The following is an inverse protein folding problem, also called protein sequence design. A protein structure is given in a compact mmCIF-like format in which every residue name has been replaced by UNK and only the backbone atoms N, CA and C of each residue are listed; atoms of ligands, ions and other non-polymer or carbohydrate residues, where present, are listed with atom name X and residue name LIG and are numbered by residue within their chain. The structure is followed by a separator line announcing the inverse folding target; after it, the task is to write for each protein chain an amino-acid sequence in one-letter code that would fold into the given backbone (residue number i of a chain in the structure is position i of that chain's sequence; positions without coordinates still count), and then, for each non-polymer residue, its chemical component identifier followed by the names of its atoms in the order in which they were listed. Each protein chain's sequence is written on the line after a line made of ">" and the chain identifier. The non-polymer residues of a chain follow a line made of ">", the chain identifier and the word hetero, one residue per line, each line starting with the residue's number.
data_IF_163176863152
#
_entry.id   IF_163176863152
#
_cell.length_a   1.000
_cell.length_b   1.000
_cell.length_c   1.000
_cell.angle_alpha   90.00
_cell.angle_beta   90.00
_cell.angle_gamma   90.00
#
_symmetry.space_group_name_H-M   'P 1'
#
loop_
_entity.id
_entity.type
_entity.pdbx_description
1 polymer ?
#
# COMPACT_ATOMS: atom_id res chain seq x y z
N UNK A 1 -14.62 5.57 14.58
CA UNK A 1 -13.85 6.23 13.53
C UNK A 1 -13.64 4.67 13.04
N UNK A 2 -13.27 3.82 13.79
CA UNK A 2 -12.70 2.84 13.85
C UNK A 2 -13.90 1.82 12.79
N UNK A 3 -15.56 1.71 12.86
CA UNK A 3 -16.22 1.73 12.07
C UNK A 3 -16.16 2.20 10.40
N UNK A 4 -15.58 3.61 10.34
CA UNK A 4 -15.13 3.93 8.69
C UNK A 4 -14.19 3.48 8.25
N UNK A 5 -13.00 2.56 9.16
CA UNK A 5 -11.96 2.16 8.09
C UNK A 5 -12.61 1.14 8.11
N UNK A 6 -13.36 0.27 8.91
CA UNK A 6 -13.45 -1.00 8.71
C UNK A 6 -14.28 -1.31 7.42
N UNK A 7 -15.20 -0.36 7.13
CA UNK A 7 -16.32 -0.79 5.61
C UNK A 7 -15.34 -0.73 4.35
N UNK A 8 -14.36 -0.20 4.34
CA UNK A 8 -13.50 -0.50 3.31
C UNK A 8 -12.74 -1.98 3.05
N UNK A 9 -12.51 -2.73 3.87
CA UNK A 9 -11.35 -3.82 4.21
C UNK A 9 -12.26 -5.16 4.04
N UNK A 10 -11.83 -5.86 2.97
CA UNK A 10 -12.63 -6.97 2.38
C UNK A 10 -12.09 -8.25 2.89
N UNK A 11 -10.95 -8.55 2.87
CA UNK A 11 -10.04 -9.35 4.26
C UNK A 11 -8.69 -7.93 4.45
N UNK A 12 -8.47 -8.97 5.56
CA UNK A 12 -7.17 -8.74 5.92
C UNK A 12 -6.42 -9.62 6.81
N UNK A 13 -4.73 -9.98 6.16
CA UNK A 13 -4.12 -11.11 6.80
C UNK A 13 -3.41 -10.07 7.85
N UNK A 14 -3.14 -10.74 8.85
CA UNK A 14 -2.70 -9.90 10.24
C UNK A 14 -1.48 -10.77 10.26
N UNK A 15 -0.39 -10.28 9.85
CA UNK A 15 1.00 -10.67 10.50
C UNK A 15 1.61 -11.17 11.26
N UNK A 16 0.84 -10.20 12.45
CA UNK A 16 1.17 -10.42 13.65
C UNK A 16 0.42 -11.11 14.90
N UNK A 17 -0.55 -11.82 14.01
CA UNK A 17 -1.79 -12.80 14.57
C UNK A 17 -0.75 -14.00 15.22
N UNK A 18 -1.50 -14.94 15.80
CA UNK A 18 -1.57 -16.22 16.41
C UNK A 18 -0.93 -17.09 15.35
N UNK A 19 0.15 -17.78 15.52
CA UNK A 19 0.82 -18.95 14.82
C UNK A 19 1.39 -18.52 13.58
N UNK A 20 1.80 -17.13 13.55
CA UNK A 20 2.67 -16.80 12.54
C UNK A 20 1.65 -15.82 11.13
N UNK A 21 0.14 -15.28 12.18
CA UNK A 21 -0.64 -14.69 11.19
C UNK A 21 -2.02 -14.85 10.89
N UNK A 22 -3.01 -14.29 10.45
CA UNK A 22 -4.28 -14.94 10.86
C UNK A 22 -5.14 -14.18 9.58
N UNK A 23 -5.75 -14.36 8.75
CA UNK A 23 -6.93 -14.60 7.96
C UNK A 23 -7.98 -14.15 8.50
N UNK A 24 -8.21 -12.89 8.10
CA UNK A 24 -9.25 -12.30 8.86
C UNK A 24 -10.41 -11.63 7.49
N UNK A 25 -11.66 -12.33 7.47
CA UNK A 25 -12.54 -11.83 6.52
C UNK A 25 -13.97 -11.19 7.02
N UNK A 26 -13.95 -10.02 6.80
CA UNK A 26 -15.04 -8.79 7.29
C UNK A 26 -16.07 -9.27 5.81
N UNK A 27 -16.92 -10.04 6.51
CA UNK A 27 -17.72 -10.76 5.76
C UNK A 27 -19.44 -9.76 5.47
N UNK A 28 -19.53 -8.79 6.56
CA UNK A 28 -20.66 -8.20 6.03
C UNK A 28 -20.32 -6.69 4.70
N UNK A 29 -18.78 -6.49 4.96
CA UNK A 29 -18.31 -5.93 3.65
C UNK A 29 -17.86 -6.65 2.52
N UNK A 30 -17.70 -7.68 2.33
CA UNK A 30 -17.93 -8.83 1.66
C UNK A 30 -18.86 -8.91 0.62
N UNK A 31 -20.28 -9.04 1.13
CA UNK A 31 -21.71 -9.00 0.77
C UNK A 31 -22.14 -7.47 0.19
N UNK A 32 -21.52 -6.79 0.89
CA UNK A 32 -21.69 -5.58 0.28
C UNK A 32 -21.25 -5.29 -1.01
N UNK A 33 -19.99 -5.61 -0.97
CA UNK A 33 -19.04 -5.55 -2.62
C UNK A 33 -19.64 -6.39 -3.33
N UNK A 34 -19.86 -7.56 -2.76
CA UNK A 34 -20.46 -8.38 -3.82
C UNK A 34 -21.95 -8.23 -4.52
N UNK A 35 -22.46 -7.92 -3.94
CA UNK A 35 -23.73 -7.08 -4.27
C UNK A 35 -24.07 -5.82 -5.14
N UNK A 36 -23.10 -5.07 -4.94
CA UNK A 36 -22.65 -3.86 -5.53
C UNK A 36 -21.79 -3.94 -6.76
N UNK A 37 -21.05 -5.31 -7.13
CA UNK A 37 -20.80 -5.32 -8.32
C UNK A 37 -21.34 -6.22 -8.76
N UNK A 38 -22.64 -6.76 -8.51
CA UNK A 38 -23.10 -7.90 -8.87
C UNK A 38 -22.59 -9.13 -9.78
N UNK A 39 -22.04 -9.92 -9.10
CA UNK A 39 -20.83 -10.83 -9.35
C UNK A 39 -21.54 -12.30 -8.56
N UNK A 40 -20.65 -13.34 -8.93
CA UNK A 40 -21.22 -14.50 -8.92
C UNK A 40 -20.23 -14.33 -7.36
N UNK A 41 -21.18 -14.70 -6.18
CA UNK A 41 -21.13 -14.67 -5.05
C UNK A 41 -19.80 -15.94 -4.59
N UNK A 42 -20.06 -16.69 -5.14
CA UNK A 42 -18.93 -17.79 -4.53
C UNK A 42 -17.58 -17.56 -5.28
N UNK A 43 -17.42 -17.09 -6.44
CA UNK A 43 -16.04 -16.72 -7.23
C UNK A 43 -15.48 -15.60 -6.37
N UNK A 44 -16.63 -14.58 -6.05
CA UNK A 44 -16.30 -13.32 -5.62
C UNK A 44 -15.52 -13.36 -3.83
N UNK A 45 -16.25 -14.29 -3.44
CA UNK A 45 -15.41 -14.71 -1.94
C UNK A 45 -14.08 -15.74 -2.24
N UNK A 46 -14.14 -16.66 -3.34
CA UNK A 46 -13.03 -17.07 -3.60
C UNK A 46 -11.64 -16.49 -3.75
N UNK A 47 -12.42 -15.49 -5.37
CA UNK A 47 -11.24 -14.16 -5.15
C UNK A 47 -10.60 -13.48 -3.87
N UNK A 48 -11.63 -13.22 -3.06
CA UNK A 48 -11.10 -12.61 -2.13
C UNK A 48 -9.71 -13.32 -0.89
N UNK A 49 -10.54 -14.67 -0.87
CA UNK A 49 -9.79 -15.09 -0.16
C UNK A 49 -8.10 -15.57 -1.12
N UNK A 50 -8.45 -15.94 -1.94
CA UNK A 50 -7.22 -15.76 -2.56
C UNK A 50 -5.89 -14.68 -2.60
N UNK A 51 -6.60 -13.49 -3.09
CA UNK A 51 -5.66 -12.34 -2.31
C UNK A 51 -5.19 -12.22 -0.94
N UNK A 52 -5.71 -12.79 -0.24
CA UNK A 52 -5.99 -12.90 1.13
C UNK A 52 -5.05 -13.81 1.58
N UNK A 53 -4.86 -15.06 1.19
CA UNK A 53 -3.27 -16.19 1.19
C UNK A 53 -2.40 -15.76 0.33
N UNK A 54 -2.55 -14.72 -0.63
CA UNK A 54 -1.06 -14.27 -1.44
C UNK A 54 0.02 -13.43 -0.28
N UNK A 55 -0.96 -12.57 -0.05
CA UNK A 55 -0.34 -11.93 1.76
C UNK A 55 0.39 -12.90 2.86
N UNK A 56 -0.84 -14.18 3.01
CA UNK A 56 -0.13 -14.80 3.80
C UNK A 56 1.15 -15.62 2.82
N UNK A 57 1.39 -15.86 1.97
CA UNK A 57 2.71 -16.64 1.28
C UNK A 57 3.55 -15.62 1.04
N UNK A 58 3.41 -14.08 1.09
CA UNK A 58 4.05 -12.93 1.29
C UNK A 58 5.12 -12.88 2.35
N UNK A 59 4.50 -12.90 3.42
CA UNK A 59 5.08 -12.65 4.82
C UNK A 59 5.43 -14.35 5.27
N UNK A 60 4.72 -15.13 4.93
CA UNK A 60 5.83 -16.54 5.09
C UNK A 60 6.74 -16.76 4.74
N UNK A 61 7.01 -16.47 3.59
CA UNK A 61 7.56 -16.90 3.12
C UNK A 61 8.94 -16.17 2.70
N UNK A 62 9.19 -14.88 3.61
CA UNK A 62 10.00 -13.84 4.01
C UNK A 62 9.61 -13.16 4.92
N UNK A 63 10.12 -13.93 6.13
CA UNK A 63 9.93 -13.69 7.49
C UNK A 63 10.50 -12.06 8.12
N UNK A 64 11.64 -11.93 7.25
CA UNK A 64 11.86 -10.43 7.76
C UNK A 64 10.96 -9.31 7.60
N UNK A 65 10.22 -9.33 6.68
CA UNK A 65 9.10 -8.30 6.23
C UNK A 65 8.19 -8.15 7.88
N UNK A 66 7.76 -8.90 8.52
CA UNK A 66 7.28 -8.57 10.02
C UNK A 66 7.82 -7.80 10.73
N UNK A 67 9.54 -8.20 10.63
CA UNK A 67 10.32 -7.81 11.23
C UNK A 67 10.58 -6.00 11.22
N UNK A 68 10.71 -5.95 9.97
CA UNK A 68 11.16 -4.76 8.94
C UNK A 68 9.79 -3.32 9.26
N UNK A 69 8.46 -4.14 9.23
CA UNK A 69 7.37 -3.35 9.63
C UNK A 69 7.41 -3.10 10.95
N UNK A 70 7.78 -3.71 11.44
CA UNK A 70 7.54 -3.80 13.26
C UNK A 70 8.70 -2.42 14.05
N UNK A 71 10.11 -2.62 13.03
CA UNK A 71 11.03 -1.53 13.11
C UNK A 71 10.45 -0.30 13.06
N UNK A 72 9.95 -0.22 11.87
CA UNK A 72 9.49 0.72 10.89
C UNK A 72 8.40 1.69 11.82
N UNK A 73 7.24 0.73 12.47
CA UNK A 73 6.70 1.05 13.37
C UNK A 73 6.66 1.71 14.81
N UNK A 74 8.35 0.96 14.95
CA UNK A 74 8.38 1.67 16.14
C UNK A 74 8.89 3.07 16.29
N UNK A 75 9.13 3.14 15.04
CA UNK A 75 10.18 4.38 14.91
C UNK A 75 8.69 5.46 14.85
N UNK A 76 8.07 5.22 14.42
CA UNK A 76 6.88 6.06 14.25
C UNK A 76 6.25 6.41 15.54
N UNK A 77 6.32 5.61 16.55
CA UNK A 77 5.45 5.12 17.92
C UNK A 77 6.88 5.45 18.95
N UNK A 78 7.88 5.85 18.45
CA UNK A 78 8.81 6.04 19.54
C UNK A 78 8.12 7.53 20.15
N UNK A 79 8.29 8.10 21.48
CA UNK A 79 7.69 9.29 21.84
C UNK A 79 8.49 10.34 21.65
N UNK A 80 8.11 11.31 20.34
CA UNK A 80 8.68 11.94 20.12
C UNK A 80 8.86 13.25 21.31
N UNK A 81 9.56 13.10 22.45
CA UNK A 81 9.71 14.44 23.00
C UNK A 81 10.15 15.26 22.64
N UNK A 82 10.09 15.86 21.43
CA UNK A 82 10.36 16.54 20.80
C UNK A 82 10.29 18.14 20.99
N UNK A 83 10.59 18.95 21.18
CA UNK A 83 10.86 20.17 21.82
C UNK A 83 9.79 20.70 20.78
N UNK A 84 9.04 21.63 20.99
CA UNK A 84 8.03 22.32 20.87
C UNK A 84 8.90 23.43 19.48
N UNK A 85 10.12 23.97 19.85
CA UNK A 85 10.26 24.54 19.04
C UNK A 85 11.16 23.78 17.98
N UNK A 86 11.75 23.35 17.94
CA UNK A 86 12.22 22.29 16.77
C UNK A 86 11.05 22.04 15.87
N UNK A 87 9.83 21.56 15.94
CA UNK A 87 8.47 21.42 15.79
C UNK A 87 8.14 22.85 14.64
N UNK A 88 8.43 23.69 15.30
CA UNK A 88 8.32 25.34 14.80
C UNK A 88 9.34 25.61 13.87
N UNK A 89 10.19 25.18 13.74
CA UNK A 89 11.41 25.71 13.20
C UNK A 89 11.34 24.87 11.54
N UNK A 90 11.08 23.62 11.72
CA UNK A 90 10.59 22.44 10.39
C UNK A 90 9.79 23.53 10.05
N UNK A 91 8.80 23.80 10.18
CA UNK A 91 7.78 23.99 9.48
C UNK A 91 8.12 25.74 9.05
N UNK A 92 8.60 26.70 9.54
CA UNK A 92 8.94 27.51 9.37
C UNK A 92 9.80 27.55 7.72
N UNK A 93 10.78 26.47 7.98
CA UNK A 93 11.59 25.72 6.60
C UNK A 93 11.19 25.22 5.46
N UNK A 94 9.49 24.73 6.05
CA UNK A 94 8.75 24.37 4.67
C UNK A 94 8.15 24.97 4.11
N UNK A 95 7.32 26.31 5.00
CA UNK A 95 6.56 27.38 4.24
C UNK A 95 7.59 28.13 3.11
N UNK A 96 8.93 28.32 4.02
CA UNK A 96 9.73 29.02 3.30
C UNK A 96 10.62 28.54 1.73
N UNK A 97 10.39 27.02 1.64
CA UNK A 97 10.88 26.25 0.76
C UNK A 97 9.71 26.67 -0.30
N UNK A 98 8.41 25.94 0.28
CA UNK A 98 7.55 26.47 -0.74
C UNK A 98 7.32 27.76 -1.21
N UNK A 99 7.77 28.71 -0.76
CA UNK A 99 8.13 30.63 -1.61
C UNK A 99 8.96 30.63 -2.48
N UNK A 100 9.78 29.75 -2.14
CA UNK A 100 10.91 29.81 -3.13
C UNK A 100 11.31 29.06 -4.48
N UNK A 101 9.93 28.26 -4.55
CA UNK A 101 9.62 27.51 -5.96
C UNK A 101 10.17 26.52 -6.18
N UNK A 102 10.53 25.33 -5.36
CA UNK A 102 10.89 24.19 -5.34
C UNK A 102 9.89 23.59 -5.85
N UNK A 103 9.87 22.82 -6.79
CA UNK A 103 8.73 21.59 -7.38
C UNK A 103 8.59 21.26 -6.29
N UNK A 104 6.89 20.71 -5.89
CA UNK A 104 6.40 19.60 -5.08
C UNK A 104 6.67 18.87 -5.16
N UNK A 105 7.66 17.81 -4.59
CA UNK A 105 7.36 16.27 -4.68
C UNK A 105 5.98 15.91 -4.16
N UNK A 106 5.51 15.16 -6.01
CA UNK A 106 4.32 14.13 -5.94
C UNK A 106 3.26 13.48 -4.43
N UNK A 107 4.72 13.08 -3.72
CA UNK A 107 4.20 12.96 -2.73
C UNK A 107 3.57 13.84 -1.03
N UNK A 108 4.07 15.20 -1.53
CA UNK A 108 4.12 15.61 -0.72
C UNK A 108 2.64 17.13 -0.98
N UNK A 109 1.96 16.61 -1.79
CA UNK A 109 0.74 17.44 -1.82
C UNK A 109 -0.65 17.30 -0.48
N UNK A 110 -0.77 18.34 0.17
CA UNK A 110 -1.90 18.62 1.10
C UNK A 110 -1.22 18.34 2.86
N UNK A 111 -2.40 18.07 3.10
CA UNK A 111 -2.25 17.47 4.63
C UNK A 111 -1.49 17.19 5.11
N UNK A 112 -1.06 15.98 4.16
CA UNK A 112 0.32 14.93 4.63
C UNK A 112 1.43 15.39 4.51
N UNK A 113 1.40 16.68 3.10
CA UNK A 113 3.12 17.25 3.37
C UNK A 113 3.41 18.49 4.56
N UNK A 114 2.18 18.73 4.92
CA UNK A 114 2.16 19.41 6.57
C UNK A 114 2.17 18.74 7.45
N UNK A 115 2.20 17.37 7.79
CA UNK A 115 2.26 16.33 8.72
C UNK A 115 3.35 16.00 8.78
N UNK A 116 3.81 16.23 7.51
CA UNK A 116 5.40 15.49 6.93
C UNK A 116 6.35 16.54 7.19
N UNK A 117 5.97 17.65 7.02
CA UNK A 117 7.23 19.17 7.53
C UNK A 117 7.34 18.97 8.85
N UNK A 118 6.47 18.65 10.35
CA UNK A 118 6.50 18.46 11.17
C UNK A 118 6.86 17.19 11.88
N UNK A 119 7.08 16.39 11.12
CA UNK A 119 7.52 14.79 11.76
C UNK A 119 9.11 15.43 11.24
N UNK A 120 10.10 14.38 12.26
CA UNK A 120 11.06 14.43 12.43
C UNK A 120 11.62 13.18 11.30
N UNK A 121 13.09 13.69 10.85
CA UNK A 121 13.45 12.71 9.47
C UNK A 121 13.78 11.14 9.99
N UNK A 122 13.44 10.40 10.65
CA UNK A 122 13.57 8.95 11.10
C UNK A 122 12.15 9.19 10.98
N UNK A 123 11.07 9.40 11.37
CA UNK A 123 9.96 9.13 11.52
C UNK A 123 9.59 9.51 10.00
N UNK A 124 9.84 10.13 8.97
CA UNK A 124 9.74 10.42 8.02
C UNK A 124 9.81 9.27 7.09
N UNK A 125 11.14 8.73 7.19
CA UNK A 125 11.72 7.84 6.89
C UNK A 125 11.32 6.60 7.06
N UNK A 126 10.60 6.27 8.14
CA UNK A 126 9.82 5.17 8.46
C UNK A 126 8.30 5.34 7.87
N UNK A 127 7.73 6.02 7.56
CA UNK A 127 6.59 6.15 7.53
C UNK A 127 6.77 6.11 5.84
N UNK A 128 7.70 6.19 5.18
CA UNK A 128 7.95 6.01 3.92
C UNK A 128 8.49 4.96 3.02
N UNK A 129 8.92 4.21 4.02
CA UNK A 129 9.30 2.67 3.98
C UNK A 129 8.21 1.93 4.10
N UNK A 130 7.05 2.12 5.13
CA UNK A 130 6.05 1.56 5.12
C UNK A 130 4.72 1.62 3.80
N UNK A 131 5.34 3.21 3.54
CA UNK A 131 4.40 3.04 2.55
C UNK A 131 4.25 2.40 1.05
N UNK A 132 5.84 2.28 0.61
CA UNK A 132 6.75 1.79 -0.44
C UNK A 132 6.45 0.22 -0.67
N UNK A 133 6.76 -0.61 0.80
CA UNK A 133 6.49 -1.93 1.41
C UNK A 133 4.95 -2.22 1.45
N UNK A 134 4.16 -1.52 1.60
CA UNK A 134 2.55 -1.77 1.07
C UNK A 134 2.06 -1.50 -0.17
N UNK A 135 2.69 -0.71 -0.98
CA UNK A 135 2.55 -0.50 -2.32
C UNK A 135 2.80 -1.68 -3.40
N UNK A 136 4.02 -2.01 -2.59
CA UNK A 136 4.72 -3.22 -3.19
C UNK A 136 4.06 -4.77 -3.59
N UNK A 137 4.16 -4.74 -1.91
CA UNK A 137 2.78 -5.66 -1.07
C UNK A 137 1.64 -5.69 -2.19
N UNK A 138 1.08 -5.02 -2.49
CA UNK A 138 -0.31 -4.93 -3.07
C UNK A 138 -0.32 -5.17 -5.15
N UNK A 139 0.59 -4.74 -4.99
CA UNK A 139 1.00 -4.53 -6.74
C UNK A 139 1.43 -5.89 -7.04
N UNK A 140 2.19 -6.33 -6.11
CA UNK A 140 2.33 -7.84 -6.41
C UNK A 140 1.23 -8.82 -6.08
N UNK A 141 0.60 -8.78 -5.11
CA UNK A 141 -0.91 -9.39 -4.84
C UNK A 141 -1.64 -9.31 -6.31
N UNK A 142 -1.90 -7.74 -6.99
CA UNK A 142 -2.86 -7.36 -8.06
C UNK A 142 -1.96 -8.25 -9.27
N UNK A 143 -0.49 -8.44 -9.24
CA UNK A 143 0.07 -9.05 -10.49
C UNK A 143 -0.36 -10.40 -10.54
N UNK A 144 0.01 -11.05 -8.74
CA UNK A 144 -0.17 -12.44 -9.06
C UNK A 144 -2.07 -12.80 -9.27
N UNK A 145 -2.18 -12.17 -8.78
CA UNK A 145 -4.29 -12.17 -9.01
C UNK A 145 -4.89 -12.15 -10.25
N UNK A 146 -3.88 -11.50 -11.32
CA UNK A 146 -4.14 -11.70 -12.96
C UNK A 146 -3.77 -13.08 -13.10
N UNK A 147 -2.91 -13.38 -12.57
CA UNK A 147 -2.72 -15.34 -12.89
C UNK A 147 -3.06 -16.24 -12.45
N UNK A 148 -4.36 -15.83 -11.63
CA UNK A 148 -5.31 -16.54 -11.28
C UNK A 148 -6.11 -16.35 -12.53
N UNK A 149 -6.22 -17.57 -13.23
CA UNK A 149 -7.12 -18.56 -14.61
C UNK A 149 -8.54 -18.71 -14.19
N UNK A 150 -9.52 -18.52 -15.16
CA UNK A 150 -10.67 -19.00 -14.92
C UNK A 150 -10.91 -20.57 -14.90
N UNK A 151 -9.53 -21.61 -14.55
CA UNK A 151 -9.55 -22.38 -14.26
C UNK A 151 -10.13 -22.75 -12.57
N UNK A 152 -9.48 -21.60 -12.20
CA UNK A 152 -9.15 -21.60 -10.31
C UNK A 152 -10.73 -20.40 -9.76
N UNK A 153 -11.05 -19.43 -10.54
CA UNK A 153 -12.18 -18.62 -10.61
C UNK A 153 -12.53 -18.22 -11.86
N UNK A 154 -14.23 -18.89 -12.27
CA UNK A 154 -14.59 -18.84 -13.31
C UNK A 154 -15.13 -17.39 -13.90
N UNK A 155 -15.77 -16.68 -12.76
CA UNK A 155 -15.53 -15.67 -13.22
C UNK A 155 -14.85 -13.94 -12.93
N UNK A 156 -13.77 -14.72 -12.33
CA UNK A 156 -12.41 -13.71 -12.18
C UNK A 156 -12.25 -12.55 -13.67
N UNK A 157 -12.79 -12.38 -14.81
CA UNK A 157 -12.31 -11.91 -15.72
C UNK A 157 -13.30 -10.34 -15.65
N UNK A 158 -14.75 -10.71 -15.04
CA UNK A 158 -15.73 -10.12 -14.51
C UNK A 158 -15.76 -10.01 -13.30
N UNK A 159 -15.04 -10.31 -12.65
CA UNK A 159 -14.79 -9.47 -11.00
C UNK A 159 -13.93 -8.48 -10.99
N UNK A 160 -12.71 -8.73 -11.94
CA UNK A 160 -11.29 -7.62 -12.01
C UNK A 160 -12.05 -6.55 -12.64
N UNK A 161 -12.63 -6.67 -13.73
CA UNK A 161 -12.89 -5.24 -14.70
C UNK A 161 -14.21 -4.87 -13.49
N UNK A 162 -14.94 -5.06 -12.71
CA UNK A 162 -15.87 -4.80 -11.97
C UNK A 162 -15.34 -3.79 -10.94
N UNK A 163 -14.47 -4.35 -10.65
CA UNK A 163 -13.75 -4.00 -9.35
C UNK A 163 -13.11 -2.99 -9.60
N UNK A 164 -11.85 -3.14 -10.55
CA UNK A 164 -11.51 -1.69 -11.41
C UNK A 164 -12.44 -0.44 -11.72
N UNK A 165 -13.23 -0.54 -12.13
CA UNK A 165 -14.11 0.18 -12.24
C UNK A 165 -14.63 0.74 -10.94
N UNK A 166 -15.02 -0.18 -10.03
CA UNK A 166 -15.55 0.55 -8.62
C UNK A 166 -14.62 1.13 -8.06
N UNK A 167 -12.72 1.00 -8.42
CA UNK A 167 -11.58 1.70 -7.26
C UNK A 167 -11.41 2.74 -8.07
N UNK A 168 -11.74 2.82 -9.68
CA UNK A 168 -11.84 4.20 -10.94
C UNK A 168 -12.85 5.01 -10.18
N UNK A 169 -14.45 4.89 -10.13
CA UNK A 169 -15.32 5.64 -9.52
C UNK A 169 -15.02 6.65 -8.92
N UNK A 170 -14.94 7.88 -9.16
CA UNK A 170 -14.50 9.23 -8.18
C UNK A 170 -15.84 9.45 -6.67
N UNK A 171 -14.86 8.81 -5.65
CA UNK A 171 -15.98 8.78 -4.30
C UNK A 171 -16.33 10.14 -4.06
N UNK A 172 -17.17 9.87 -3.55
CA UNK A 172 -18.48 11.44 -2.96
C UNK A 172 -17.14 11.98 -2.18
N UNK A 173 -17.56 13.50 -2.20
CA UNK A 173 -16.33 14.66 -1.96
C UNK A 173 -15.84 14.81 -0.26
N UNK A 174 -17.66 14.62 0.93
CA UNK A 174 -17.06 14.21 2.27
C UNK A 174 -16.51 13.42 2.49
N UNK A 175 -16.06 12.05 1.88
CA UNK A 175 -15.20 11.06 2.50
C UNK A 175 -13.65 11.38 2.14
N UNK A 176 -13.41 12.25 0.67
CA UNK A 176 -12.22 12.85 0.91
C UNK A 176 -11.38 13.97 2.04
N UNK A 177 -12.35 14.14 2.26
CA UNK A 177 -12.08 15.55 3.44
C UNK A 177 -11.41 14.78 4.63
N UNK A 178 -12.20 13.90 5.43
CA UNK A 178 -11.84 13.12 6.35
C UNK A 178 -11.02 12.07 6.20
N UNK A 179 -10.38 11.35 4.91
CA UNK A 179 -9.21 11.28 4.54
C UNK A 179 -7.95 12.12 4.08
N UNK A 180 -8.29 13.16 3.77
CA UNK A 180 -6.98 13.80 3.77
C UNK A 180 -6.70 14.72 5.38
N UNK A 181 -7.64 14.83 5.82
CA UNK A 181 -7.08 15.03 7.28
C UNK A 181 -6.65 14.21 8.07
N UNK A 182 -6.39 12.98 7.28
CA UNK A 182 -5.64 11.92 8.07
C UNK A 182 -4.39 11.38 7.48
N UNK A 183 -4.21 11.73 6.54
CA UNK A 183 -2.97 11.33 5.33
C UNK A 183 -3.54 10.24 4.52
N UNK A 184 -4.79 9.92 4.26
CA UNK A 184 -4.95 8.61 3.83
C UNK A 184 -4.83 8.82 2.10
N UNK A 185 -5.19 9.87 1.51
CA UNK A 185 -4.89 10.11 0.07
C UNK A 185 -4.12 9.86 -0.78
N UNK A 186 -3.09 9.11 -0.27
CA UNK A 186 -1.53 8.20 -0.76
C UNK A 186 -2.69 6.41 -1.29
N UNK A 187 -3.35 6.58 -0.28
CA UNK A 187 -3.61 4.60 -0.86
C UNK A 187 -4.36 4.76 -2.33
N UNK A 188 -4.97 5.53 -2.83
CA UNK A 188 -5.66 5.44 -4.55
C UNK A 188 -4.75 5.69 -5.16
N UNK A 189 -3.82 6.15 -4.83
CA UNK A 189 -2.09 6.49 -5.89
C UNK A 189 -1.34 5.46 -6.03
N UNK A 190 -0.82 5.17 -4.95
CA UNK A 190 -0.20 3.47 -4.63
C UNK A 190 -0.50 2.43 -5.41
N UNK A 191 -1.93 1.98 -5.16
CA UNK A 191 -2.17 0.84 -5.82
C UNK A 191 -1.67 0.48 -6.86
N UNK A 192 -2.42 1.37 -8.30
CA UNK A 192 -2.04 1.94 -9.73
C UNK A 192 -0.22 1.74 -10.09
N UNK A 193 0.50 2.63 -9.20
CA UNK A 193 1.46 2.61 -8.96
C UNK A 193 2.21 1.10 -8.40
N UNK A 194 1.97 0.58 -7.92
CA UNK A 194 2.53 -0.55 -7.55
C UNK A 194 2.15 -2.03 -8.00
N UNK A 195 1.18 -2.01 -8.82
CA UNK A 195 1.06 -3.24 -10.20
C UNK A 195 1.77 -2.63 -11.31
N UNK A 196 2.13 -1.14 -11.67
CA UNK A 196 2.47 -1.34 -12.93
C UNK A 196 4.10 -1.10 -13.02
N UNK A 197 4.72 -1.10 -11.48
CA UNK A 197 6.11 -1.29 -11.13
C UNK A 197 6.29 -2.79 -11.55
N UNK A 198 5.41 -3.74 -10.53
CA UNK A 198 5.50 -4.89 -10.63
C UNK A 198 5.56 -5.64 -12.34
N UNK A 199 4.20 -5.30 -13.11
CA UNK A 199 3.96 -5.18 -14.06
C UNK A 199 5.41 -5.16 -14.97
N UNK A 200 6.13 -4.16 -15.16
CA UNK A 200 7.37 -3.82 -15.72
C UNK A 200 8.18 -4.50 -15.52
N UNK A 201 8.75 -4.89 -13.92
CA UNK A 201 10.03 -5.21 -13.51
C UNK A 201 9.57 -6.63 -14.10
N UNK A 202 8.35 -7.43 -13.96
CA UNK A 202 8.27 -8.98 -14.68
C UNK A 202 8.33 -8.79 -15.93
N UNK A 203 7.38 -8.03 -16.62
CA UNK A 203 7.85 -8.01 -17.80
C UNK A 203 9.12 -8.11 -19.02
N UNK A 204 10.13 -6.98 -18.09
CA UNK A 204 11.29 -6.82 -18.50
C UNK A 204 12.63 -7.98 -18.33
N UNK A 205 12.36 -8.73 -16.99
CA UNK A 205 13.21 -9.34 -16.40
C UNK A 205 12.77 -10.99 -15.96
N UNK A 206 11.55 -10.73 -15.77
CA UNK A 206 10.97 -12.48 -15.84
C UNK A 206 10.60 -12.71 -13.92
N UNK A 207 9.95 -13.33 -13.22
CA UNK A 207 9.38 -13.13 -12.61
C UNK A 207 10.77 -14.14 -11.33
N UNK A 208 11.86 -14.82 -12.32
CA UNK A 208 12.58 -15.18 -11.56
C UNK A 208 13.49 -14.08 -10.97
N UNK A 209 13.56 -13.42 -11.59
CA UNK A 209 14.41 -12.30 -11.63
C UNK A 209 14.23 -11.28 -10.70
N UNK A 210 12.69 -11.00 -10.96
CA UNK A 210 11.89 -10.11 -9.95
C UNK A 210 12.17 -10.78 -8.51
N UNK A 211 12.13 -12.06 -8.15
CA UNK A 211 11.50 -12.78 -7.08
C UNK A 211 13.14 -12.14 -5.91
N UNK A 212 14.26 -11.78 -6.34
CA UNK A 212 15.30 -11.09 -5.67
C UNK A 212 14.72 -9.86 -5.13
N UNK A 213 14.10 -9.10 -5.03
CA UNK A 213 13.22 -8.21 -4.17
C UNK A 213 12.83 -8.63 -2.85
N UNK A 214 12.74 -10.30 -2.57
CA UNK A 214 12.17 -10.98 -1.33
C UNK A 214 13.68 -11.27 -0.67
N UNK A 215 14.26 -10.88 -0.96
CA UNK A 215 15.59 -11.56 -0.46
C UNK A 215 16.39 -10.44 0.79
N UNK A 216 16.21 -9.15 0.86
CA UNK A 216 16.32 -8.30 1.82
C UNK A 216 15.74 -6.87 2.18
N UNK A 217 15.28 -6.40 3.14
CA UNK A 217 15.14 -5.16 3.12
C UNK A 217 15.90 -4.12 2.08
N UNK A 218 16.83 -4.43 1.76
CA UNK A 218 17.66 -3.69 0.84
C UNK A 218 17.25 -3.81 -0.47
N UNK A 219 16.93 -4.70 -0.78
CA UNK A 219 16.28 -5.15 -2.13
C UNK A 219 14.52 -4.73 -2.72
N UNK A 220 14.19 -4.11 -1.51
CA UNK A 220 12.71 -3.06 -1.80
C UNK A 220 12.84 -1.71 -2.58
N UNK A 221 11.95 -1.41 -3.45
CA UNK A 221 11.77 -0.26 -4.00
C UNK A 221 12.08 0.80 -2.68
N UNK A 222 13.08 1.95 -3.83
CA UNK A 222 12.75 3.40 -3.01
C UNK A 222 11.37 4.04 -3.64
N UNK A 223 11.34 4.87 -2.54
CA UNK A 223 10.05 6.10 -3.07
C UNK A 223 10.14 6.09 -4.69
N UNK A 224 10.98 7.40 -5.37
CA UNK A 224 11.16 7.10 -6.61
C UNK A 224 11.24 5.96 -7.80
N UNK A 225 11.71 4.81 -7.21
CA UNK A 225 12.17 3.32 -8.14
C UNK A 225 10.49 2.76 -8.21
N UNK A 226 9.20 3.12 -7.96
CA UNK A 226 8.40 2.51 -8.00
C UNK A 226 7.68 3.72 -9.34
N UNK A 227 8.06 4.87 -9.28
CA UNK A 227 7.67 5.93 -10.86
C UNK A 227 8.61 5.28 -12.13
N UNK A 228 9.68 4.82 -11.12
CA UNK A 228 10.82 4.84 -12.75
C UNK A 228 11.26 3.58 -12.10
N UNK A 229 10.18 2.32 -12.67
CA UNK A 229 11.01 1.16 -12.35
C UNK A 229 12.33 0.24 -12.93
N UNK A 230 13.13 1.01 -13.73
CA UNK A 230 14.32 0.81 -14.31
C UNK A 230 15.12 0.93 -12.96
N UNK A 231 15.02 2.04 -12.84
CA UNK A 231 16.15 2.14 -11.86
C UNK A 231 16.63 1.03 -10.32
N UNK A 232 14.96 0.50 -10.20
CA UNK A 232 15.14 -0.90 -9.43
C UNK A 232 16.10 -1.60 -9.37
N UNK A 233 15.48 -2.30 -11.18
CA UNK A 233 16.56 -3.53 -12.07
C UNK A 233 17.75 -2.62 -12.49
N UNK A 234 18.54 -1.55 -12.04
CA UNK A 234 19.97 -1.08 -12.49
C UNK A 234 20.77 -1.33 -11.04
N UNK A 235 19.75 -0.63 -9.82
CA UNK A 235 20.22 -1.24 -8.03
C UNK A 235 20.64 -2.54 -8.02
N UNK A 236 19.44 -3.39 -8.26
CA UNK A 236 19.06 -4.79 -7.66
C UNK A 236 19.83 -6.12 -8.01
N UNK A 237 19.66 -5.61 -9.76
CA UNK A 237 19.94 -7.06 -10.85
C UNK A 237 20.76 -7.19 -11.76
#
# INVERSE_FOLDING_TARGET
>A
MLAFISAGILGQYDPFGPDGGELLLVYPNVIAVERQLRVAPADFRLWVCLHEVTHRVQFRANPWLTDHMSQALAVLTQDAGEDVTEMVGRLADYVRKQRNGSTPDPNSAGVLGLMRAVQAEPQRRALDQLLVLGTLLEGHADHVMDAVGPAVVPSVSTIRRRFDERRQRKQPPLQRIVRALLGFDAKISQYTRGKAFVDHVVTTVGMTRFNTIWSSPDTLPLPDEIDEPQRWIDRVL
#
